data_IF_010102815929
#
_entry.id   IF_010102815929
#
_cell.length_a   1.000
_cell.length_b   1.000
_cell.length_c   1.000
_cell.angle_alpha   90.00
_cell.angle_beta   90.00
_cell.angle_gamma   90.00
#
_symmetry.space_group_name_H-M   'P 1'
#
loop_
_entity.id
_entity.type
_entity.pdbx_description
1 polymer ?
#
# COMPACT_ATOMS: atom_id res chain seq x y z
N UNK A 1 -48.02 -8.36 -21.60
CA UNK A 1 -46.92 -7.35 -21.33
C UNK A 1 -46.53 -8.01 -20.15
N UNK A 2 -45.99 -9.05 -19.60
CA UNK A 2 -45.38 -9.30 -18.36
C UNK A 2 -44.27 -8.89 -18.14
N UNK A 3 -44.56 -7.79 -17.04
CA UNK A 3 -43.74 -6.83 -15.96
C UNK A 3 -42.96 -7.60 -15.22
N UNK A 4 -42.03 -8.40 -15.04
CA UNK A 4 -40.94 -8.86 -14.66
C UNK A 4 -40.41 -7.93 -13.21
N UNK A 5 -41.38 -8.41 -12.33
CA UNK A 5 -40.84 -7.46 -11.24
C UNK A 5 -39.42 -7.59 -10.74
N UNK A 6 -38.62 -6.31 -10.06
CA UNK A 6 -37.11 -6.46 -10.08
C UNK A 6 -36.73 -7.57 -9.04
N UNK A 7 -35.80 -8.08 -9.72
CA UNK A 7 -35.20 -9.09 -8.72
C UNK A 7 -34.36 -8.34 -7.22
N UNK A 8 -34.51 -8.30 -5.99
CA UNK A 8 -34.12 -7.90 -4.75
C UNK A 8 -33.07 -9.28 -4.32
N UNK A 9 -31.71 -8.38 -4.63
CA UNK A 9 -30.42 -9.05 -3.99
C UNK A 9 -30.31 -8.38 -2.35
N UNK A 10 -30.07 -9.11 -1.72
CA UNK A 10 -29.41 -9.33 -0.15
C UNK A 10 -28.37 -8.09 -0.54
N UNK A 11 -28.40 -7.56 0.88
CA UNK A 11 -27.44 -6.03 0.77
C UNK A 11 -25.68 -6.66 1.13
N UNK A 12 -26.05 -8.29 1.99
CA UNK A 12 -24.95 -8.45 2.03
C UNK A 12 -24.75 -9.95 1.72
N UNK A 13 -23.80 -10.28 1.13
CA UNK A 13 -23.38 -11.73 0.40
C UNK A 13 -22.48 -12.29 2.02
N UNK A 14 -23.01 -13.23 2.99
CA UNK A 14 -22.44 -13.31 3.80
C UNK A 14 -22.02 -14.80 3.77
N UNK A 15 -22.04 -15.52 2.39
CA UNK A 15 -21.27 -16.65 1.60
C UNK A 15 -19.86 -16.19 1.69
N UNK A 16 -19.70 -15.09 0.99
CA UNK A 16 -18.31 -14.56 0.57
C UNK A 16 -17.44 -14.52 1.92
N UNK A 17 -17.80 -14.32 2.77
CA UNK A 17 -16.48 -14.21 4.48
C UNK A 17 -16.37 -15.60 4.51
N UNK A 18 -17.40 -16.86 4.75
CA UNK A 18 -17.09 -18.13 4.53
C UNK A 18 -15.85 -18.73 3.75
N UNK A 19 -16.31 -18.14 2.41
CA UNK A 19 -15.67 -18.39 1.79
C UNK A 19 -14.19 -18.16 1.46
N UNK A 20 -13.99 -17.03 1.84
CA UNK A 20 -12.45 -16.14 2.48
C UNK A 20 -11.94 -17.21 3.71
N UNK A 21 -12.36 -17.19 4.31
CA UNK A 21 -12.18 -18.06 5.99
C UNK A 21 -11.96 -19.34 5.43
N UNK A 22 -12.43 -19.71 4.54
CA UNK A 22 -11.84 -21.07 4.18
C UNK A 22 -10.66 -20.93 3.29
N UNK A 23 -10.84 -20.01 1.94
CA UNK A 23 -9.32 -19.89 1.90
C UNK A 23 -8.20 -19.31 2.40
N UNK A 24 -8.30 -18.62 3.35
CA UNK A 24 -7.19 -18.07 4.64
C UNK A 24 -6.91 -19.42 5.82
N UNK A 25 -7.93 -20.55 5.77
CA UNK A 25 -7.72 -21.84 6.26
C UNK A 25 -6.87 -23.15 5.57
N UNK A 26 -6.78 -22.98 4.49
CA UNK A 26 -6.23 -23.93 3.31
C UNK A 26 -4.70 -23.16 3.02
N UNK A 27 -3.86 -23.94 3.88
CA UNK A 27 -2.08 -23.57 4.12
C UNK A 27 -1.34 -24.48 3.21
N UNK A 28 -0.16 -24.17 3.03
CA UNK A 28 0.79 -25.01 2.44
C UNK A 28 0.45 -25.85 1.23
N UNK A 29 -0.58 -25.99 0.48
CA UNK A 29 -0.95 -26.56 -0.59
C UNK A 29 -2.15 -25.99 -1.22
N UNK A 30 -2.11 -25.84 -2.62
CA UNK A 30 -3.21 -25.20 -3.27
C UNK A 30 -3.39 -25.69 -4.67
N UNK A 31 -4.52 -25.42 -5.02
CA UNK A 31 -4.82 -26.32 -6.53
C UNK A 31 -3.49 -26.21 -7.87
N UNK A 32 -2.92 -25.76 -7.73
CA UNK A 32 -1.39 -25.36 -8.68
C UNK A 32 -0.05 -25.46 -8.16
N UNK A 33 0.21 -24.71 -7.07
CA UNK A 33 1.27 -24.42 -6.44
C UNK A 33 1.46 -24.58 -5.08
N UNK A 34 2.94 -25.93 -4.31
CA UNK A 34 2.45 -25.63 -2.70
C UNK A 34 3.42 -24.62 -2.69
N UNK A 35 3.41 -23.97 -1.49
CA UNK A 35 3.99 -23.15 -0.84
C UNK A 35 5.45 -23.18 -0.05
N UNK A 36 5.78 -24.36 -0.66
CA UNK A 36 7.34 -25.03 0.17
C UNK A 36 7.95 -25.08 -1.71
N UNK A 37 7.24 -24.87 -2.72
CA UNK A 37 7.42 -25.22 -4.18
C UNK A 37 8.04 -23.57 -4.83
N UNK A 38 7.63 -22.60 -3.72
CA UNK A 38 7.06 -20.85 -4.41
C UNK A 38 8.48 -20.43 -4.51
N UNK A 39 9.50 -20.66 -3.51
CA UNK A 39 11.04 -19.85 -3.94
C UNK A 39 11.38 -20.23 -5.30
N UNK A 40 11.21 -21.65 -5.44
CA UNK A 40 11.61 -22.45 -6.75
C UNK A 40 11.02 -21.97 -7.87
N UNK A 41 9.99 -21.71 -7.86
CA UNK A 41 9.37 -20.65 -8.87
C UNK A 41 9.48 -19.55 -9.33
N UNK A 42 9.45 -18.82 -8.45
CA UNK A 42 9.59 -16.99 -8.29
C UNK A 42 11.29 -17.30 -8.60
N UNK A 43 12.18 -18.00 -8.32
CA UNK A 43 13.92 -17.78 -8.83
C UNK A 43 13.98 -18.48 -10.24
N UNK A 44 12.83 -19.61 -10.48
CA UNK A 44 12.76 -19.71 -11.79
C UNK A 44 12.15 -18.56 -13.49
N UNK A 45 11.65 -17.77 -12.13
CA UNK A 45 10.84 -16.60 -12.98
C UNK A 45 12.13 -15.26 -13.20
N UNK A 46 12.66 -15.43 -12.13
CA UNK A 46 14.16 -14.52 -11.92
C UNK A 46 14.82 -14.92 -13.12
N UNK A 47 15.21 -16.48 -13.53
CA UNK A 47 16.07 -16.92 -13.96
C UNK A 47 15.76 -16.64 -15.65
N UNK A 48 14.58 -16.60 -16.06
CA UNK A 48 14.08 -16.65 -17.31
C UNK A 48 13.77 -15.64 -17.98
N UNK A 49 14.42 -14.49 -17.35
CA UNK A 49 14.33 -12.89 -17.61
C UNK A 49 15.49 -12.59 -17.39
N UNK A 50 16.24 -11.45 -18.29
CA UNK A 50 17.08 -10.78 -17.84
C UNK A 50 16.50 -8.99 -17.02
N UNK A 51 17.21 -8.86 -16.63
CA UNK A 51 16.46 -7.80 -15.27
C UNK A 51 17.88 -6.88 -15.23
N UNK A 52 18.05 -5.80 -15.50
CA UNK A 52 18.88 -5.50 -14.79
C UNK A 52 18.65 -3.58 -14.50
N UNK A 53 18.85 -2.73 -13.45
CA UNK A 53 18.69 -1.51 -12.68
C UNK A 53 19.76 -1.12 -12.48
N UNK A 54 20.13 0.75 -13.15
CA UNK A 54 21.04 0.77 -12.96
C UNK A 54 20.85 2.41 -12.35
N UNK A 55 21.43 3.40 -11.68
CA UNK A 55 21.53 4.60 -10.86
C UNK A 55 22.13 4.83 -12.10
N UNK A 56 21.40 6.45 -12.83
CA UNK A 56 22.29 7.08 -14.13
C UNK A 56 22.54 8.92 -13.25
N UNK A 57 22.80 9.40 -13.80
CA UNK A 57 22.80 11.10 -13.71
C UNK A 57 21.29 11.55 -14.26
N UNK A 58 20.66 12.66 -13.17
CA UNK A 58 19.55 13.32 -14.28
C UNK A 58 19.15 13.63 -15.79
N UNK A 59 20.76 13.95 -16.36
CA UNK A 59 20.91 14.32 -17.55
C UNK A 59 21.32 13.08 -18.72
N UNK A 60 21.46 11.93 -18.01
CA UNK A 60 20.85 10.42 -19.10
C UNK A 60 19.36 10.02 -19.13
N UNK A 61 18.45 10.57 -18.53
CA UNK A 61 17.18 10.51 -18.32
C UNK A 61 16.50 10.49 -19.85
N UNK A 62 16.30 9.61 -20.61
CA UNK A 62 15.57 9.54 -21.58
C UNK A 62 14.01 9.87 -21.65
N UNK A 63 13.92 11.16 -22.23
CA UNK A 63 12.37 11.44 -22.13
C UNK A 63 12.05 12.21 -21.07
N UNK A 64 12.64 12.25 -20.14
CA UNK A 64 11.95 12.82 -18.87
C UNK A 64 13.10 14.13 -18.64
N UNK A 65 13.06 15.84 -18.62
CA UNK A 65 13.74 16.67 -18.32
C UNK A 65 12.86 17.74 -17.10
N UNK A 66 13.94 18.62 -16.35
CA UNK A 66 13.46 19.54 -15.77
C UNK A 66 12.92 20.57 -16.68
N UNK A 67 11.49 21.19 -16.53
CA UNK A 67 10.83 22.34 -16.70
C UNK A 67 11.71 23.29 -16.78
N UNK A 68 12.14 24.76 -17.09
CA UNK A 68 12.79 25.54 -17.23
C UNK A 68 12.34 26.93 -16.19
N UNK A 69 11.36 26.77 -16.35
CA UNK A 69 10.37 27.43 -15.64
C UNK A 69 9.96 27.15 -14.28
N UNK A 70 9.41 26.02 -14.29
CA UNK A 70 8.94 25.60 -13.05
C UNK A 70 9.84 24.53 -11.44
N UNK A 71 11.53 24.20 -12.69
CA UNK A 71 12.31 23.35 -12.20
C UNK A 71 11.21 21.63 -11.81
N UNK A 72 9.69 21.58 -12.69
CA UNK A 72 9.27 20.16 -12.13
C UNK A 72 9.99 19.00 -12.85
N UNK A 73 10.28 17.98 -12.46
CA UNK A 73 10.53 17.10 -13.42
C UNK A 73 9.21 16.09 -14.16
N UNK A 74 9.61 15.99 -15.59
CA UNK A 74 8.22 15.57 -15.82
C UNK A 74 8.47 14.50 -17.29
N UNK A 75 8.07 13.57 -17.58
CA UNK A 75 8.05 12.83 -19.36
C UNK A 75 7.80 14.19 -20.57
N UNK A 76 8.09 14.12 -21.62
CA UNK A 76 7.92 14.91 -22.78
C UNK A 76 6.56 14.59 -22.88
N UNK A 77 6.29 13.50 -22.53
CA UNK A 77 4.85 13.10 -23.68
C UNK A 77 3.61 13.81 -22.67
N UNK A 78 4.11 13.90 -21.35
CA UNK A 78 3.02 14.11 -20.57
C UNK A 78 2.32 12.94 -19.40
N UNK A 79 3.19 11.99 -19.99
CA UNK A 79 2.19 10.68 -19.12
C UNK A 79 3.33 10.03 -17.59
N UNK A 80 2.81 9.16 -17.41
CA UNK A 80 3.31 8.76 -16.07
C UNK A 80 2.87 9.36 -15.12
N UNK A 81 4.33 10.37 -14.76
CA UNK A 81 4.07 11.22 -13.11
C UNK A 81 4.58 12.38 -13.64
N UNK A 82 4.74 13.09 -12.86
CA UNK A 82 5.63 14.45 -12.67
C UNK A 82 6.06 14.64 -11.49
N UNK A 83 7.37 14.79 -10.54
CA UNK A 83 8.17 14.90 -9.52
C UNK A 83 7.70 16.84 -9.55
N UNK A 84 7.12 17.21 -8.24
CA UNK A 84 6.59 18.69 -8.21
C UNK A 84 7.06 19.03 -6.40
N UNK A 85 6.80 20.66 -6.90
CA UNK A 85 7.34 20.64 -4.92
C UNK A 85 5.66 20.70 -4.17
N UNK A 86 5.63 20.66 -3.17
CA UNK A 86 4.78 20.66 -2.14
C UNK A 86 5.19 21.70 -0.93
N UNK A 87 4.36 22.55 -0.33
CA UNK A 87 4.23 23.29 0.86
C UNK A 87 3.32 22.90 1.48
N UNK A 88 3.31 22.75 2.50
CA UNK A 88 2.49 22.38 4.03
C UNK A 88 2.58 23.41 5.06
N UNK A 89 2.10 23.49 5.63
CA UNK A 89 1.34 24.37 6.72
C UNK A 89 0.38 23.78 7.44
N UNK A 90 0.68 23.52 9.14
CA UNK A 90 -0.02 23.11 9.68
C UNK A 90 0.18 24.02 11.82
N UNK A 91 -0.53 23.94 12.38
CA UNK A 91 -0.82 23.98 13.26
C UNK A 91 -0.71 23.13 14.72
N UNK A 92 -0.43 21.45 13.91
CA UNK A 92 -0.49 20.47 14.94
C UNK A 92 1.48 19.99 14.63
N UNK A 93 1.50 19.34 15.88
CA UNK A 93 2.86 18.50 15.80
C UNK A 93 4.51 19.41 15.46
N UNK A 94 5.07 19.18 16.01
CA UNK A 94 6.60 19.38 16.01
C UNK A 94 7.03 20.69 14.70
N UNK A 95 6.44 20.30 13.87
CA UNK A 95 6.55 20.98 12.01
C UNK A 95 5.38 21.79 11.76
N UNK A 96 5.69 23.19 12.05
CA UNK A 96 4.80 23.69 11.50
C UNK A 96 4.76 24.41 10.04
N UNK A 97 5.52 23.98 9.51
CA UNK A 97 5.75 24.48 7.77
C UNK A 97 6.46 23.49 7.08
N UNK A 98 6.66 22.89 6.21
CA UNK A 98 7.36 22.29 5.73
C UNK A 98 7.61 22.40 4.01
N UNK A 99 8.56 22.17 3.22
CA UNK A 99 8.65 22.14 1.53
C UNK A 99 9.17 20.58 1.63
N UNK A 100 8.82 20.03 0.10
CA UNK A 100 9.45 19.03 -0.17
C UNK A 100 9.27 18.47 -1.64
N UNK A 101 9.98 17.94 -2.46
CA UNK A 101 9.41 17.00 -3.39
C UNK A 101 8.10 15.96 -3.22
N UNK A 102 7.02 15.86 -4.18
CA UNK A 102 6.11 15.43 -4.30
C UNK A 102 5.68 14.50 -5.93
N UNK A 103 5.44 13.54 -5.77
CA UNK A 103 4.76 12.53 -7.04
C UNK A 103 3.53 12.79 -7.25
N UNK A 104 3.14 13.46 -8.33
CA UNK A 104 1.39 13.81 -8.41
C UNK A 104 1.40 12.90 -10.04
N UNK A 105 0.43 12.09 -9.82
CA UNK A 105 -0.22 11.52 -10.95
C UNK A 105 -1.33 11.37 -10.42
N UNK A 106 -2.22 12.10 -11.58
CA UNK A 106 -3.29 12.40 -11.14
C UNK A 106 -4.38 10.89 -11.83
N UNK A 107 -3.64 10.39 -12.56
CA UNK A 107 -4.44 8.78 -13.38
C UNK A 107 -4.89 8.07 -12.12
N UNK A 108 -6.13 7.35 -11.95
CA UNK A 108 -6.21 6.37 -10.95
C UNK A 108 -6.13 5.00 -12.06
N UNK A 109 -5.00 4.42 -11.41
CA UNK A 109 -4.83 3.14 -11.90
C UNK A 109 -5.95 1.93 -11.21
N UNK A 110 -5.65 0.78 -11.98
CA UNK A 110 -6.58 -0.47 -11.45
C UNK A 110 -5.74 -1.61 -11.20
N UNK A 111 -5.63 -1.81 -9.55
CA UNK A 111 -5.29 -2.61 -8.66
C UNK A 111 -5.90 -3.61 -8.95
N UNK A 112 -6.12 -5.14 -9.30
CA UNK A 112 -6.85 -5.88 -9.47
C UNK A 112 -6.46 -7.51 -9.02
N UNK A 113 -7.21 -8.33 -8.15
CA UNK A 113 -6.58 -9.49 -8.10
C UNK A 113 -7.51 -10.21 -8.29
N UNK A 114 -7.71 -11.09 -9.51
CA UNK A 114 -8.57 -12.01 -9.35
C UNK A 114 -8.54 -13.32 -8.72
N UNK A 115 -10.03 -14.00 -8.26
CA UNK A 115 -10.21 -15.27 -7.49
C UNK A 115 -11.19 -16.16 -8.41
N UNK A 116 -10.96 -17.49 -8.39
CA UNK A 116 -11.28 -18.63 -8.64
C UNK A 116 -11.73 -19.48 -7.71
N UNK A 117 -12.52 -20.43 -7.77
CA UNK A 117 -12.45 -21.48 -6.66
C UNK A 117 -11.81 -22.61 -7.83
N UNK A 118 -11.05 -23.59 -6.80
CA UNK A 118 -10.74 -24.69 -7.17
C UNK A 118 -11.02 -25.76 -6.20
N UNK A 119 -11.77 -26.86 -6.18
CA UNK A 119 -12.35 -27.68 -5.32
C UNK A 119 -12.75 -26.86 -3.95
N UNK A 120 -13.66 -26.01 -4.34
CA UNK A 120 -14.78 -25.19 -3.11
C UNK A 120 -13.69 -24.49 -2.26
N UNK A 121 -12.36 -24.33 -2.92
CA UNK A 121 -11.52 -23.33 -2.27
C UNK A 121 -10.98 -22.06 -3.06
N UNK A 122 -11.76 -20.51 -2.62
CA UNK A 122 -11.07 -19.67 -3.30
C UNK A 122 -9.77 -19.46 -3.31
N UNK A 123 -9.25 -19.13 -4.96
CA UNK A 123 -7.49 -18.76 -5.02
C UNK A 123 -7.57 -17.93 -5.75
N UNK A 124 -6.31 -17.09 -5.62
CA UNK A 124 -5.93 -15.52 -6.05
C UNK A 124 -5.13 -15.58 -6.88
N UNK A 125 -5.55 -15.40 -8.65
CA UNK A 125 -4.10 -14.96 -9.27
C UNK A 125 -3.25 -14.26 -9.31
N UNK A 126 -1.89 -14.58 -8.24
CA UNK A 126 -0.79 -13.45 -8.06
C UNK A 126 0.06 -13.37 -9.59
N UNK A 127 1.05 -12.23 -9.64
CA UNK A 127 1.74 -12.06 -10.62
C UNK A 127 3.04 -12.14 -10.40
N UNK A 128 4.24 -12.99 -10.71
CA UNK A 128 5.42 -12.51 -10.44
C UNK A 128 5.79 -11.51 -11.38
N UNK A 129 5.88 -9.86 -10.92
CA UNK A 129 6.09 -8.86 -11.49
C UNK A 129 7.52 -8.10 -10.95
N UNK A 130 8.45 -7.78 -12.04
CA UNK A 130 10.13 -7.19 -11.83
C UNK A 130 9.38 -5.87 -11.68
N UNK A 131 9.49 -5.00 -10.34
CA UNK A 131 9.37 -3.18 -10.46
C UNK A 131 10.55 -2.61 -10.17
N UNK A 132 11.70 -1.76 -10.73
CA UNK A 132 12.71 -1.61 -11.06
C UNK A 132 13.31 -1.11 -9.49
N UNK A 133 12.23 -0.29 -8.66
CA UNK A 133 12.32 -0.08 -7.13
C UNK A 133 12.40 -1.23 -6.09
N UNK A 134 11.96 -2.41 -6.69
CA UNK A 134 12.09 -3.50 -5.77
C UNK A 134 13.00 -4.30 -5.44
N UNK A 135 13.58 -4.37 -4.08
CA UNK A 135 14.91 -4.37 -3.28
C UNK A 135 15.54 -5.69 -3.80
N UNK A 136 14.95 -7.22 -3.97
CA UNK A 136 14.89 -8.15 -4.71
C UNK A 136 14.54 -8.06 -6.26
N UNK A 137 14.13 -7.26 -6.91
CA UNK A 137 13.25 -7.11 -8.17
C UNK A 137 11.57 -7.69 -8.88
N UNK A 138 12.04 -9.05 -8.06
CA UNK A 138 10.94 -9.59 -8.26
C UNK A 138 9.61 -9.94 -6.89
N UNK A 139 9.10 -9.40 -7.42
CA UNK A 139 8.19 -9.61 -5.78
C UNK A 139 6.45 -10.08 -6.50
N UNK A 140 5.79 -11.12 -5.41
CA UNK A 140 3.74 -10.90 -5.94
C UNK A 140 3.27 -9.63 -6.39
N UNK A 141 2.63 -9.34 -7.43
CA UNK A 141 1.42 -8.50 -7.59
C UNK A 141 0.08 -8.89 -7.78
N UNK A 142 -0.85 -8.28 -7.27
CA UNK A 142 -2.06 -7.78 -8.35
C UNK A 142 -2.13 -8.99 -9.53
N UNK A 143 -2.87 -9.21 -10.00
CA UNK A 143 -3.06 -10.14 -11.23
C UNK A 143 -3.24 -8.98 -12.54
N UNK A 144 -3.71 -7.64 -12.21
CA UNK A 144 -3.49 -6.60 -12.74
C UNK A 144 -3.16 -5.12 -11.84
N UNK A 145 -1.78 -4.67 -12.47
CA UNK A 145 -1.47 -3.83 -12.43
C UNK A 145 -0.77 -2.89 -13.38
N UNK A 146 -2.10 -1.34 -13.67
CA UNK A 146 -1.83 -0.76 -14.70
C UNK A 146 -2.42 0.25 -14.56
N UNK A 147 -1.77 1.19 -14.98
CA UNK A 147 -2.31 2.82 -15.39
C UNK A 147 -3.15 3.29 -16.04
N UNK A 148 -4.44 3.69 -16.54
CA UNK A 148 -4.92 3.96 -16.97
C UNK A 148 -4.55 4.47 -18.30
N UNK A 149 -2.90 5.63 -18.14
CA UNK A 149 -2.67 5.32 -19.72
C UNK A 149 -1.53 4.07 -20.52
N UNK A 150 -1.54 3.04 -19.57
CA UNK A 150 -1.13 2.09 -20.19
C UNK A 150 -2.61 1.02 -20.78
N UNK A 151 -3.83 0.77 -20.14
CA UNK A 151 -4.27 0.27 -20.74
C UNK A 151 -5.25 0.97 -21.51
N UNK A 152 -5.73 1.84 -21.60
CA UNK A 152 -6.56 2.47 -23.12
C UNK A 152 -5.66 2.33 -24.00
N UNK A 153 -4.55 1.88 -24.12
CA UNK A 153 -3.67 1.63 -25.94
C UNK A 153 -3.27 3.08 -26.32
N UNK A 154 -3.24 3.91 -25.58
CA UNK A 154 -2.52 4.84 -25.92
C UNK A 154 -1.04 4.82 -26.40
N UNK A 155 -0.41 4.14 -25.82
CA UNK A 155 0.75 3.09 -26.57
C UNK A 155 0.58 2.25 -27.57
N UNK A 156 0.94 2.12 -28.48
CA UNK A 156 0.45 0.75 -29.69
C UNK A 156 1.35 -0.40 -28.83
N UNK A 157 1.18 -0.83 -27.45
CA UNK A 157 1.37 -1.69 -26.35
C UNK A 157 1.02 -2.99 -26.30
N UNK A 158 1.47 -4.07 -26.31
CA UNK A 158 1.01 -5.50 -25.75
C UNK A 158 -0.32 -5.16 -24.69
N UNK A 159 -1.54 -5.81 -24.90
CA UNK A 159 -2.46 -6.12 -23.88
C UNK A 159 -2.07 -6.38 -22.90
N UNK A 160 -2.58 -5.97 -21.65
CA UNK A 160 -2.74 -5.84 -20.16
C UNK A 160 -3.30 -7.35 -20.05
N UNK A 161 -2.81 -8.65 -20.02
CA UNK A 161 -3.90 -9.55 -19.27
C UNK A 161 -4.20 -9.50 -18.58
N UNK A 162 -5.46 -10.05 -18.81
CA UNK A 162 -6.52 -10.45 -17.83
C UNK A 162 -7.15 -8.95 -17.20
N UNK A 163 -7.09 -7.80 -18.17
CA UNK A 163 -7.62 -6.86 -17.51
C UNK A 163 -9.28 -6.77 -17.62
N UNK A 164 -9.63 -7.26 -18.71
CA UNK A 164 -11.00 -7.26 -19.41
C UNK A 164 -11.95 -7.42 -18.07
N UNK A 165 -11.28 -8.67 -16.78
CA UNK A 165 -12.06 -8.93 -15.58
C UNK A 165 -12.27 -7.76 -14.90
N UNK A 166 -11.60 -6.95 -14.55
CA UNK A 166 -11.81 -5.97 -14.25
C UNK A 166 -12.10 -4.19 -14.94
N UNK A 167 -12.53 -4.60 -16.37
CA UNK A 167 -13.11 -3.42 -16.94
C UNK A 167 -14.24 -3.58 -17.39
N UNK A 168 -14.46 -4.68 -18.14
CA UNK A 168 -15.72 -5.13 -18.58
C UNK A 168 -16.95 -5.55 -17.19
N UNK A 169 -18.07 -5.02 -17.23
CA UNK A 169 -19.08 -4.84 -16.64
C UNK A 169 -19.59 -6.32 -16.99
N UNK A 170 -19.92 -6.77 -15.48
CA UNK A 170 -20.31 -8.09 -15.35
C UNK A 170 -19.67 -9.56 -15.86
N UNK A 171 -18.57 -9.38 -16.13
CA UNK A 171 -17.55 -10.82 -16.46
C UNK A 171 -17.06 -11.22 -15.26
N UNK A 172 -17.68 -11.27 -14.23
CA UNK A 172 -17.16 -11.58 -12.98
C UNK A 172 -18.28 -11.36 -12.15
N UNK A 173 -17.95 -11.23 -10.80
CA UNK A 173 -19.20 -11.43 -9.68
C UNK A 173 -17.69 -10.31 -8.44
N UNK A 174 -17.75 -9.23 -8.53
CA UNK A 174 -17.18 -7.94 -7.75
C UNK A 174 -17.21 -8.52 -6.27
N UNK A 175 -15.99 -8.63 -5.60
CA UNK A 175 -15.96 -9.26 -4.16
C UNK A 175 -15.74 -7.70 -3.33
N UNK A 176 -14.74 -7.28 -3.96
CA UNK A 176 -14.00 -5.17 -3.64
C UNK A 176 -14.07 -4.59 -4.42
N UNK A 177 -14.78 -3.31 -4.57
CA UNK A 177 -13.95 -2.79 -5.66
C UNK A 177 -14.33 -1.03 -5.33
N UNK A 178 -13.03 -0.45 -4.67
CA UNK A 178 -12.73 1.13 -3.72
C UNK A 178 -11.30 1.67 -4.05
N UNK A 179 -12.12 2.79 -4.49
CA UNK A 179 -10.63 4.03 -4.19
C UNK A 179 -9.89 3.93 -2.90
N UNK A 180 -8.49 3.30 -3.06
CA UNK A 180 -8.05 4.03 -1.93
C UNK A 180 -6.70 4.70 -2.23
N UNK A 181 -6.28 5.82 -1.46
CA UNK A 181 -5.51 6.46 -1.04
C UNK A 181 -3.98 5.76 -1.25
N UNK A 182 -2.90 6.31 -1.96
CA UNK A 182 -1.24 6.08 -1.64
C UNK A 182 -0.94 6.85 -0.51
N UNK A 183 0.61 6.28 -0.52
CA UNK A 183 1.47 7.59 0.53
C UNK A 183 0.76 8.80 0.84
N UNK A 184 0.53 9.61 1.62
CA UNK A 184 0.44 10.93 1.82
C UNK A 184 1.63 11.69 1.64
N UNK A 185 3.05 11.08 2.60
CA UNK A 185 4.35 11.53 2.91
C UNK A 185 4.80 11.33 0.99
N UNK A 186 4.47 10.94 0.32
CA UNK A 186 4.93 11.22 -1.46
C UNK A 186 4.35 11.47 -2.84
N UNK A 187 3.23 11.27 -1.94
CA UNK A 187 2.23 11.31 -3.47
C UNK A 187 1.00 12.11 -3.48
N UNK A 188 1.22 13.26 -3.74
CA UNK A 188 0.00 14.37 -4.21
C UNK A 188 -1.44 13.68 -4.10
N UNK A 189 -2.25 13.53 -3.51
CA UNK A 189 -3.87 13.20 -3.48
C UNK A 189 -4.34 11.89 -4.70
N UNK A 190 -2.62 10.62 -4.74
CA UNK A 190 -2.57 9.89 -5.29
C UNK A 190 -4.09 8.49 -4.58
N UNK A 191 -5.25 7.89 -5.19
CA UNK A 191 -5.39 7.10 -5.46
C UNK A 191 -5.72 5.64 -6.45
N UNK A 192 -5.89 4.86 -6.12
CA UNK A 192 -5.73 3.66 -7.46
C UNK A 192 -7.61 2.78 -7.02
N UNK A 193 -7.87 2.27 -7.77
CA UNK A 193 -8.67 1.30 -7.85
C UNK A 193 -8.38 0.24 -7.47
N UNK A 194 -8.79 -0.27 -6.07
CA UNK A 194 -8.37 -2.01 -5.59
C UNK A 194 -9.65 -2.33 -5.61
N UNK A 195 -8.98 -3.79 -6.32
CA UNK A 195 -10.39 -4.57 -6.99
C UNK A 195 -10.54 -6.80 -6.45
N UNK A 196 -10.91 -6.87 -5.92
CA UNK A 196 -11.21 -8.34 -6.12
C UNK A 196 -12.26 -8.81 -7.16
N UNK A 197 -12.17 -9.57 -8.18
CA UNK A 197 -13.23 -10.06 -8.82
C UNK A 197 -13.03 -11.10 -9.02
N UNK A 198 -14.11 -12.33 -8.67
CA UNK A 198 -14.43 -13.40 -8.68
C UNK A 198 -15.05 -14.05 -10.39
N UNK A 199 -13.94 -15.22 -10.64
CA UNK A 199 -14.58 -15.39 -12.22
C UNK A 199 -15.04 -17.05 -12.18
N UNK A 200 -16.10 -17.60 -12.75
CA UNK A 200 -16.14 -19.39 -13.01
C UNK A 200 -15.69 -19.09 -14.33
N UNK A 201 -15.21 -18.44 -15.21
CA UNK A 201 -13.99 -18.72 -16.27
C UNK A 201 -13.01 -19.55 -16.40
N UNK A 202 -12.91 -20.16 -16.98
CA UNK A 202 -11.46 -21.41 -17.03
C UNK A 202 -10.65 -20.13 -17.56
N UNK A 203 -9.80 -19.68 -16.97
CA UNK A 203 -8.21 -18.58 -17.07
C UNK A 203 -7.24 -19.43 -17.40
N UNK A 204 -6.55 -19.58 -19.10
CA UNK A 204 -5.31 -19.34 -19.09
C UNK A 204 -4.41 -18.93 -18.45
N UNK A 205 -3.31 -19.56 -17.30
CA UNK A 205 -2.59 -19.48 -16.63
C UNK A 205 -1.32 -18.83 -17.75
N UNK A 206 -0.30 -17.49 -17.67
CA UNK A 206 0.71 -17.52 -18.44
C UNK A 206 2.15 -17.75 -17.14
N UNK A 207 2.84 -18.14 -17.45
CA UNK A 207 3.78 -18.89 -16.59
C UNK A 207 4.34 -17.59 -15.51
N UNK A 208 4.66 -16.19 -15.49
CA UNK A 208 4.48 -14.68 -14.54
C UNK A 208 3.67 -15.35 -13.55
N UNK A 209 2.35 -16.35 -14.07
CA UNK A 209 1.06 -16.24 -13.00
C UNK A 209 1.17 -17.30 -11.97
N UNK A 210 0.48 -17.53 -10.98
CA UNK A 210 0.22 -18.65 -10.00
C UNK A 210 -1.29 -18.73 -8.95
N UNK A 211 -1.30 -19.58 -8.97
CA UNK A 211 -3.10 -19.65 -8.04
C UNK A 211 -2.68 -20.41 -6.85
N UNK A 212 -2.80 -19.40 -5.77
CA UNK A 212 -2.63 -19.36 -4.64
C UNK A 212 -3.57 -18.87 -3.60
N UNK A 213 -3.78 -20.09 -2.58
CA UNK A 213 -5.20 -19.52 -1.45
C UNK A 213 -4.56 -18.73 -0.84
N UNK A 214 -5.90 -17.86 -0.06
CA UNK A 214 -5.40 -16.59 1.12
C UNK A 214 -4.66 -17.23 2.33
N UNK A 215 -4.83 -18.62 2.18
CA UNK A 215 -4.10 -19.01 3.63
C UNK A 215 -2.66 -18.96 3.03
N UNK A 216 -1.93 -19.63 1.75
CA UNK A 216 -1.02 -19.06 0.68
C UNK A 216 -0.03 -17.76 1.15
N UNK A 217 -1.11 -17.40 0.60
CA UNK A 217 -1.01 -15.88 0.56
C UNK A 217 -0.42 -15.60 2.22
N UNK A 218 -0.73 -15.39 3.15
CA UNK A 218 -0.88 -15.17 4.59
C UNK A 218 0.58 -15.87 4.97
N UNK A 219 1.05 -17.11 4.49
CA UNK A 219 2.49 -17.88 4.78
C UNK A 219 3.14 -17.15 3.73
N UNK A 220 2.99 -16.49 2.62
CA UNK A 220 4.19 -15.97 1.78
C UNK A 220 4.21 -14.28 2.70
N UNK A 221 3.49 -13.30 3.49
CA UNK A 221 3.90 -12.45 3.88
C UNK A 221 4.35 -12.66 4.80
N UNK A 222 4.75 -13.48 5.82
CA UNK A 222 5.28 -13.59 6.56
C UNK A 222 7.08 -14.00 6.54
N UNK A 223 7.49 -13.72 5.09
CA UNK A 223 8.69 -13.47 4.42
C UNK A 223 8.88 -11.98 3.81
N UNK A 224 10.25 -11.65 3.78
CA UNK A 224 10.76 -10.11 3.41
C UNK A 224 10.11 -10.04 2.08
N UNK A 225 9.91 -8.73 1.73
CA UNK A 225 9.81 -8.31 0.34
C UNK A 225 9.15 -9.39 -0.21
N UNK A 226 8.64 -10.23 -0.35
CA UNK A 226 7.25 -11.38 -1.13
C UNK A 226 5.88 -10.89 -1.89
N UNK A 227 5.11 -10.32 -1.10
CA UNK A 227 4.15 -10.08 -1.78
C UNK A 227 3.99 -8.25 -1.99
N UNK A 228 3.98 -8.01 -2.68
CA UNK A 228 4.23 -6.55 -2.60
C UNK A 228 2.92 -5.53 -2.34
N UNK A 229 3.66 -4.35 -1.86
CA UNK A 229 2.92 -3.23 -1.56
C UNK A 229 1.52 -3.06 -2.08
N UNK A 230 1.02 -3.36 -3.83
CA UNK A 230 -0.03 -3.08 -4.09
C UNK A 230 -0.96 -4.38 -3.95
N UNK A 231 -0.47 -5.72 -3.74
CA UNK A 231 -1.18 -7.22 -3.47
C UNK A 231 -1.63 -7.01 -2.08
N UNK A 232 -0.97 -6.21 -1.28
CA UNK A 232 -1.80 -6.03 0.09
C UNK A 232 -2.24 -4.94 0.44
N UNK A 233 -2.45 -3.67 -0.81
CA UNK A 233 -3.60 -3.01 -0.65
C UNK A 233 -4.66 -3.80 -0.82
N UNK A 234 -4.81 -4.46 -1.82
CA UNK A 234 -5.92 -4.88 -2.61
C UNK A 234 -6.31 -6.25 -1.45
N UNK A 235 -5.77 -6.96 -0.85
CA UNK A 235 -6.08 -7.87 0.48
C UNK A 235 -6.56 -7.46 1.50
N UNK A 236 -6.10 -6.27 1.92
CA UNK A 236 -6.92 -5.35 3.06
C UNK A 236 -8.46 -5.20 2.86
N UNK A 237 -8.46 -4.81 1.54
CA UNK A 237 -9.86 -4.55 0.91
C UNK A 237 -11.00 -5.75 1.22
N UNK A 238 -10.55 -7.10 1.12
CA UNK A 238 -11.37 -8.33 1.18
C UNK A 238 -12.57 -8.92 1.81
N UNK A 239 -13.48 -8.54 1.79
CA UNK A 239 -14.87 -8.96 2.78
C UNK A 239 -14.67 -9.82 3.65
N UNK A 240 -13.48 -10.20 4.45
CA UNK A 240 -13.61 -11.26 5.53
C UNK A 240 -14.53 -10.59 6.61
N UNK A 241 -14.74 -11.48 7.62
CA UNK A 241 -15.81 -11.99 8.77
C UNK A 241 -14.93 -10.68 9.91
N UNK A 242 -15.82 -10.25 10.44
CA UNK A 242 -15.48 -9.63 12.22
C UNK A 242 -16.42 -10.30 13.23
N UNK A 243 -15.50 -11.49 13.79
CA UNK A 243 -15.89 -12.10 15.09
C UNK A 243 -15.90 -11.40 16.40
N UNK A 244 -15.53 -10.02 16.54
CA UNK A 244 -15.25 -9.14 17.60
C UNK A 244 -16.63 -9.00 18.34
N UNK A 245 -17.15 -9.67 19.08
CA UNK A 245 -18.68 -9.05 20.08
C UNK A 245 -18.90 -7.73 20.24
N UNK A 246 -17.79 -6.63 20.38
CA UNK A 246 -17.94 -5.26 20.60
C UNK A 246 -16.64 -4.67 20.43
N UNK A 247 -16.25 -3.41 20.55
CA UNK A 247 -15.73 -2.61 20.86
C UNK A 247 -15.62 -1.45 21.72
N UNK A 248 -14.56 -0.85 22.40
CA UNK A 248 -14.77 0.30 23.08
C UNK A 248 -15.12 1.10 22.45
N UNK A 249 -14.87 2.22 21.38
CA UNK A 249 -16.02 2.70 20.73
C UNK A 249 -16.95 2.52 19.96
N UNK A 250 -18.31 2.59 19.89
CA UNK A 250 -19.02 1.93 18.88
C UNK A 250 -18.41 2.80 18.11
N UNK A 251 -19.29 1.88 16.43
CA UNK A 251 -18.93 2.23 15.42
C UNK A 251 -19.29 4.07 14.79
N UNK A 252 -20.16 4.27 15.41
CA UNK A 252 -20.79 5.99 15.27
C UNK A 252 -20.03 7.02 16.38
N UNK A 253 -19.35 6.32 17.37
CA UNK A 253 -18.53 7.36 18.11
C UNK A 253 -16.98 7.27 17.62
N UNK A 254 -16.34 6.34 16.61
CA UNK A 254 -15.38 6.21 16.31
C UNK A 254 -15.99 7.06 14.79
N UNK A 255 -16.38 7.11 13.97
CA UNK A 255 -16.74 8.15 13.00
C UNK A 255 -17.10 9.10 13.65
N UNK A 256 -17.69 10.03 14.68
CA UNK A 256 -17.26 11.09 15.15
C UNK A 256 -16.22 11.61 15.79
N UNK A 257 -15.44 10.52 16.22
CA UNK A 257 -14.35 11.15 16.54
C UNK A 257 -13.04 11.59 15.37
N UNK A 258 -13.32 10.66 14.34
CA UNK A 258 -12.48 10.75 13.38
C UNK A 258 -12.82 12.34 12.50
N UNK A 259 -14.29 12.10 12.39
CA UNK A 259 -14.82 13.23 11.97
C UNK A 259 -14.20 14.82 12.57
N UNK A 260 -14.68 14.71 13.92
CA UNK A 260 -14.20 15.61 15.02
C UNK A 260 -12.63 16.11 14.36
N UNK A 261 -11.77 15.12 14.47
CA UNK A 261 -10.24 15.08 13.98
C UNK A 261 -10.35 16.06 12.72
N UNK A 262 -10.56 14.95 11.51
CA UNK A 262 -10.40 15.54 9.82
C UNK A 262 -11.17 17.09 9.65
N UNK A 263 -11.97 17.58 10.76
CA UNK A 263 -12.87 19.05 10.59
C UNK A 263 -12.06 20.08 11.52
N UNK A 264 -10.83 19.86 11.95
CA UNK A 264 -9.92 20.56 12.72
C UNK A 264 -9.13 21.42 11.40
N UNK A 265 -9.31 23.04 11.60
CA UNK A 265 -8.48 23.63 10.72
C UNK A 265 -7.51 23.91 10.12
N UNK A 266 -6.52 22.72 10.40
CA UNK A 266 -5.29 22.95 11.03
C UNK A 266 -4.02 22.65 9.72
N UNK A 267 -4.47 22.14 8.60
CA UNK A 267 -3.78 21.59 7.60
C UNK A 267 -3.96 22.50 6.59
N UNK A 268 -2.97 23.17 5.41
CA UNK A 268 -2.70 24.20 4.41
C UNK A 268 -1.89 22.75 3.79
N UNK A 269 -1.92 22.34 2.19
CA UNK A 269 -1.51 21.32 1.62
C UNK A 269 -1.24 21.98 0.21
N UNK A 270 -0.42 23.10 -0.13
CA UNK A 270 -0.27 23.35 -1.66
C UNK A 270 1.04 23.15 -2.33
N UNK A 271 0.60 22.60 -3.84
CA UNK A 271 1.50 22.33 -4.85
C UNK A 271 2.24 23.41 -5.33
N UNK A 272 3.71 23.63 -5.37
CA UNK A 272 4.63 24.83 -5.69
C UNK A 272 4.85 24.16 -6.67
N UNK A 273 5.76 25.29 -7.63
CA UNK A 273 7.09 23.90 -8.52
C UNK A 273 7.92 24.21 -8.10
N UNK A 274 8.87 23.06 -8.24
CA UNK A 274 9.85 22.08 -7.73
C UNK A 274 11.17 23.11 -7.55
N UNK A 275 11.17 24.12 -8.20
CA UNK A 275 12.23 25.11 -8.44
C UNK A 275 12.39 25.73 -7.34
N UNK A 276 11.37 26.26 -6.58
CA UNK A 276 10.57 27.00 -5.47
C UNK A 276 10.97 26.28 -4.22
N UNK A 277 11.04 24.78 -3.96
CA UNK A 277 11.04 24.05 -2.79
C UNK A 277 12.35 24.15 -2.34
N UNK A 278 12.71 25.19 -0.69
CA UNK A 278 13.57 25.32 -0.23
C UNK A 278 14.48 24.17 0.77
N UNK A 279 15.15 24.20 0.99
CA UNK A 279 15.80 23.31 1.92
C UNK A 279 16.43 21.37 0.98
N UNK A 280 15.83 21.73 -0.36
CA UNK A 280 16.12 20.49 -0.81
C UNK A 280 17.10 20.95 -1.98
N UNK A 281 18.38 20.43 -2.50
CA UNK A 281 19.29 20.66 -3.36
C UNK A 281 19.41 19.76 -4.30
N UNK A 282 19.27 20.30 -5.41
CA UNK A 282 19.61 19.39 -7.19
C UNK A 282 20.97 18.99 -7.25
N UNK A 283 21.24 17.88 -7.11
CA UNK A 283 22.92 17.73 -8.04
C UNK A 283 22.44 16.77 -9.32
N UNK A 284 23.80 16.61 -9.72
CA UNK A 284 23.70 15.71 -11.43
C UNK A 284 22.85 14.14 -11.07
N UNK A 285 22.76 13.63 -9.68
CA UNK A 285 22.45 12.26 -9.89
C UNK A 285 21.18 12.26 -8.62
N UNK A 286 20.97 13.57 -8.11
CA UNK A 286 19.64 13.10 -7.29
C UNK A 286 19.29 14.77 -7.05
N UNK A 287 18.08 14.66 -6.20
CA UNK A 287 17.78 15.73 -5.49
C UNK A 287 17.21 15.55 -3.84
N UNK A 288 18.11 15.85 -3.05
CA UNK A 288 18.40 15.48 -1.96
C UNK A 288 17.67 16.33 -1.03
N UNK A 289 17.27 16.53 0.53
CA UNK A 289 16.88 17.39 1.46
C UNK A 289 18.43 17.74 1.86
N UNK A 290 18.32 18.94 2.53
CA UNK A 290 19.93 19.64 2.98
C UNK A 290 20.77 18.53 4.15
N UNK A 291 19.93 18.38 5.09
CA UNK A 291 20.31 17.76 5.99
C UNK A 291 20.37 16.04 5.95
N UNK A 292 20.06 15.39 4.32
CA UNK A 292 20.31 14.16 4.31
C UNK A 292 19.12 13.35 4.82
N UNK A 293 18.16 14.09 5.25
CA UNK A 293 16.88 13.63 5.94
C UNK A 293 15.79 12.86 4.85
N UNK A 294 14.66 12.48 5.27
CA UNK A 294 13.37 11.51 4.76
C UNK A 294 13.53 10.83 3.22
N UNK A 295 13.59 11.49 2.13
CA UNK A 295 14.24 10.77 0.75
C UNK A 295 14.87 11.29 0.09
N UNK A 296 15.29 10.95 -1.29
CA UNK A 296 15.75 11.68 -2.40
C UNK A 296 14.93 11.09 -3.48
N UNK A 297 14.86 12.33 -4.66
CA UNK A 297 15.03 11.75 -6.06
C UNK A 297 16.07 11.13 -6.66
N UNK A 298 16.12 10.34 -7.38
CA UNK A 298 16.94 9.61 -8.29
C UNK A 298 16.58 9.28 -9.81
N UNK A 299 17.28 8.90 -10.32
CA UNK A 299 17.37 8.34 -11.74
C UNK A 299 17.65 6.97 -11.72
N UNK A 300 17.29 6.27 -12.43
CA UNK A 300 17.48 4.99 -12.87
C UNK A 300 17.64 4.69 -14.41
N UNK A 301 17.86 3.69 -15.25
CA UNK A 301 18.12 3.06 -16.29
C UNK A 301 17.52 1.58 -16.02
N UNK A 302 16.67 1.28 -16.50
CA UNK A 302 16.41 -0.07 -16.30
C UNK A 302 16.40 -1.04 -17.86
N UNK A 303 16.68 -2.40 -17.77
CA UNK A 303 16.63 -3.67 -18.36
C UNK A 303 15.61 -4.18 -17.84
N UNK A 304 14.64 -4.93 -18.83
CA UNK A 304 13.88 -5.89 -18.47
C UNK A 304 13.35 -6.44 -19.87
N UNK A 305 13.54 -7.85 -19.78
CA UNK A 305 13.60 -8.59 -20.97
C UNK A 305 11.62 -9.33 -21.15
N UNK A 306 11.36 -9.24 -19.81
CA UNK A 306 9.74 -9.55 -19.78
C UNK A 306 8.38 -8.25 -20.19
N UNK A 307 9.35 -7.31 -20.05
CA UNK A 307 8.26 -6.49 -20.58
C UNK A 307 8.77 -5.80 -21.80
N UNK A 308 7.04 -5.31 -22.05
CA UNK A 308 7.11 -4.46 -23.73
C UNK A 308 8.26 -3.99 -24.16
N UNK A 309 8.62 -3.00 -23.11
CA UNK A 309 9.51 -2.33 -23.34
C UNK A 309 10.84 -2.53 -22.70
N UNK A 310 11.86 -3.08 -23.22
CA UNK A 310 12.72 -3.81 -22.80
C UNK A 310 13.94 -2.93 -22.28
N UNK A 311 13.24 -1.74 -22.79
CA UNK A 311 14.53 -1.35 -21.67
C UNK A 311 13.87 0.35 -21.65
N UNK A 312 13.98 1.15 -20.47
CA UNK A 312 13.60 2.59 -20.22
C UNK A 312 14.52 3.54 -18.82
N UNK A 313 14.63 4.77 -19.29
CA UNK A 313 14.26 5.24 -17.71
C UNK A 313 13.67 5.81 -17.31
N UNK A 314 14.08 6.35 -15.87
CA UNK A 314 12.55 6.92 -14.69
C UNK A 314 13.12 7.46 -13.62
N UNK A 315 12.83 8.59 -13.09
CA UNK A 315 12.97 8.89 -11.56
C UNK A 315 12.11 7.74 -10.53
N UNK A 316 12.57 7.68 -9.44
CA UNK A 316 12.24 7.24 -8.14
C UNK A 316 12.54 7.99 -7.01
N UNK A 317 11.79 8.18 -5.89
CA UNK A 317 11.57 8.08 -4.61
C UNK A 317 12.31 7.55 -3.79
N UNK A 318 13.94 7.35 -3.13
CA UNK A 318 14.72 6.71 -2.60
C UNK A 318 14.57 7.02 -0.80
N UNK A 319 13.97 6.71 -0.18
CA UNK A 319 14.25 6.52 1.79
C UNK A 319 15.47 6.81 2.32
N UNK A 320 15.52 7.62 3.26
CA UNK A 320 17.02 7.88 3.99
C UNK A 320 17.19 6.74 5.03
N UNK A 321 16.02 5.39 5.00
CA UNK A 321 16.52 5.22 6.03
C UNK A 321 15.12 3.83 6.10
N UNK A 322 15.23 2.85 6.97
CA UNK A 322 14.34 1.53 6.90
C UNK A 322 13.27 2.32 7.59
N UNK A 323 12.04 2.34 7.43
CA UNK A 323 10.56 2.72 7.82
C UNK A 323 10.22 1.99 9.57
N UNK A 324 9.23 2.33 9.91
CA UNK A 324 8.81 1.51 10.91
C UNK A 324 7.41 2.13 11.19
N UNK A 325 6.37 0.66 10.86
CA UNK A 325 5.25 0.55 10.47
C UNK A 325 4.65 -0.12 11.62
N UNK A 326 4.10 0.34 12.72
CA UNK A 326 3.30 -0.43 13.78
C UNK A 326 2.22 -0.14 14.22
N UNK A 327 1.26 -1.25 15.03
CA UNK A 327 0.46 -1.35 15.69
C UNK A 327 0.31 -1.73 16.98
N UNK A 328 0.38 -1.23 17.97
CA UNK A 328 0.40 -1.52 19.23
C UNK A 328 -1.17 -1.82 19.41
N UNK A 329 -0.88 -3.17 20.19
CA UNK A 329 -2.51 -4.12 20.66
C UNK A 329 -2.67 -4.48 21.95
N UNK A 330 -4.00 -4.10 22.04
CA UNK A 330 -4.49 -4.39 23.42
C UNK A 330 -5.63 -5.50 23.32
N UNK A 331 -5.74 -5.87 25.02
CA UNK A 331 -7.28 -6.81 24.74
C UNK A 331 -8.10 -6.25 26.21
N UNK A 332 -9.44 -5.85 25.50
CA UNK A 332 -9.96 -5.57 26.37
C UNK A 332 -11.26 -6.00 26.38
N UNK A 333 -11.47 -6.63 27.64
CA UNK A 333 -12.45 -7.67 27.56
C UNK A 333 -12.71 -8.87 26.60
N UNK A 334 -11.38 -9.62 26.82
CA UNK A 334 -11.01 -10.27 25.59
C UNK A 334 -11.27 -9.74 23.74
N UNK A 335 -11.28 -8.47 23.65
CA UNK A 335 -11.23 -8.07 22.64
C UNK A 335 -10.15 -7.74 22.46
N UNK A 336 -9.52 -8.24 20.67
CA UNK A 336 -8.18 -7.28 20.48
C UNK A 336 -8.53 -6.40 20.12
N UNK A 337 -7.83 -5.39 20.45
CA UNK A 337 -7.89 -3.74 19.68
C UNK A 337 -6.48 -2.95 19.48
N UNK A 338 -6.60 -2.82 18.09
CA UNK A 338 -5.33 -1.56 17.59
C UNK A 338 -4.97 -0.36 17.47
N UNK A 339 -4.07 0.74 18.48
CA UNK A 339 -4.12 1.96 18.75
C UNK A 339 -4.07 2.46 17.21
N UNK A 340 -4.86 2.94 16.86
CA UNK A 340 -4.71 3.65 15.57
C UNK A 340 -4.45 5.41 15.73
N UNK A 341 -3.82 6.05 14.57
CA UNK A 341 -3.62 7.51 14.57
C UNK A 341 -4.34 7.79 13.62
N UNK A 342 -4.65 8.77 14.03
CA UNK A 342 -5.65 9.95 12.81
C UNK A 342 -4.34 10.71 12.38
N UNK A 343 -3.48 10.08 11.60
CA UNK A 343 -2.33 10.62 11.03
C UNK A 343 -2.78 11.52 9.92
N UNK A 344 -1.71 13.03 9.76
CA UNK A 344 -1.67 13.66 8.80
C UNK A 344 -0.31 13.62 7.98
N UNK A 345 -0.51 13.30 6.40
CA UNK A 345 0.49 13.50 5.74
C UNK A 345 -0.30 14.67 4.78
N UNK A 346 1.01 15.85 4.33
CA UNK A 346 0.88 16.73 3.83
C UNK A 346 -0.07 16.34 1.95
N UNK A 347 0.10 15.26 1.36
CA UNK A 347 -0.36 14.15 0.26
C UNK A 347 -1.61 13.71 0.32
N UNK A 348 -2.15 13.96 1.74
CA UNK A 348 -3.42 13.16 1.62
C UNK A 348 -5.06 14.24 1.20
N UNK A 349 -5.84 13.88 -0.13
CA UNK A 349 -7.13 14.73 -0.26
C UNK A 349 -7.91 15.04 1.27
N UNK A 350 -8.08 14.18 1.62
CA UNK A 350 -9.13 14.45 3.08
C UNK A 350 -8.25 14.81 4.71
N UNK A 351 -7.13 15.26 4.55
CA UNK A 351 -6.09 15.58 5.48
C UNK A 351 -5.52 14.70 6.20
N UNK A 352 -6.55 13.58 6.49
CA UNK A 352 -5.66 12.98 7.93
C UNK A 352 -6.46 11.32 7.15
N UNK A 353 -5.75 10.74 7.67
CA UNK A 353 -6.51 8.96 7.64
C UNK A 353 -5.71 8.18 8.81
N UNK A 354 -6.68 7.32 8.97
CA UNK A 354 -6.06 6.32 10.17
C UNK A 354 -4.73 5.94 9.23
N UNK A 355 -3.84 5.73 10.57
CA UNK A 355 -2.59 5.08 10.48
C UNK A 355 -2.13 4.23 11.69
N UNK A 356 -1.33 3.25 11.16
CA UNK A 356 -1.08 2.97 12.04
C UNK A 356 0.05 3.33 13.80
N UNK A 357 -0.06 2.71 14.80
CA UNK A 357 0.30 3.65 16.12
C UNK A 357 1.52 4.45 16.02
N UNK A 358 2.42 3.28 15.06
CA UNK A 358 3.95 4.04 14.75
C UNK A 358 4.23 4.23 12.89
N UNK A 359 4.08 5.04 12.55
CA UNK A 359 4.93 5.48 11.02
C UNK A 359 5.66 6.68 11.05
N UNK A 360 6.76 5.77 10.76
CA UNK A 360 7.99 7.09 10.70
C UNK A 360 8.94 5.94 10.12
N UNK A 361 10.29 6.99 9.70
CA UNK A 361 11.55 6.72 9.71
C UNK A 361 12.49 7.07 11.08
N UNK A 362 12.70 6.19 11.61
CA UNK A 362 13.55 6.73 13.27
C UNK A 362 14.96 7.40 13.46
N UNK A 363 15.39 7.24 12.08
CA UNK A 363 16.75 8.36 12.06
C UNK A 363 15.99 9.52 11.24
N UNK A 364 15.26 10.69 10.88
CA UNK A 364 14.53 11.89 10.57
C UNK A 364 14.40 11.99 12.13
N UNK A 365 14.33 11.38 13.25
CA UNK A 365 13.98 11.80 14.58
C UNK A 365 15.23 11.41 15.68
N UNK A 366 15.94 11.14 14.74
CA UNK A 366 17.61 10.53 15.92
C UNK A 366 18.12 11.68 16.89
N UNK A 367 17.83 13.31 16.48
CA UNK A 367 18.63 14.69 17.18
C UNK A 367 17.48 14.79 18.66
N UNK A 368 15.89 14.28 18.35
CA UNK A 368 15.35 14.55 19.13
C UNK A 368 15.01 13.89 20.40
N UNK A 369 14.36 15.11 21.38
CA UNK A 369 14.70 14.43 22.61
C UNK A 369 13.19 13.85 23.29
N UNK A 370 12.98 13.05 23.89
CA UNK A 370 12.11 12.34 24.70
C UNK A 370 10.20 12.93 24.30
N UNK A 371 10.08 14.42 24.31
CA UNK A 371 9.04 15.35 24.10
C UNK A 371 8.38 15.31 22.57
N UNK A 372 9.48 15.28 21.72
CA UNK A 372 9.50 15.76 20.08
C UNK A 372 9.77 14.82 19.27
N UNK A 373 9.78 13.41 19.54
CA UNK A 373 9.72 12.00 18.97
C UNK A 373 7.98 11.30 19.18
N UNK A 374 8.14 10.68 17.70
CA UNK A 374 6.78 10.33 17.50
C UNK A 374 6.15 9.53 18.40
N UNK A 375 4.94 9.69 19.08
CA UNK A 375 4.43 8.79 20.25
C UNK A 375 4.54 7.26 20.35
N UNK A 376 5.01 6.34 21.24
CA UNK A 376 5.28 5.14 20.87
C UNK A 376 6.13 4.81 20.23
N UNK A 377 6.89 5.56 19.37
CA UNK A 377 8.37 5.27 18.76
C UNK A 377 9.59 4.05 19.71
N UNK A 378 9.72 4.72 20.25
CA UNK A 378 10.99 4.19 21.61
C UNK A 378 9.84 2.85 21.88
N UNK A 379 9.28 2.76 22.21
CA UNK A 379 8.36 1.21 22.51
C UNK A 379 8.42 0.52 21.36
N UNK A 380 8.14 0.71 20.34
CA UNK A 380 8.91 0.00 19.45
C UNK A 380 9.98 -0.23 18.73
N UNK A 381 10.94 0.46 18.68
CA UNK A 381 12.71 0.30 18.86
C UNK A 381 12.91 -0.63 19.45
N UNK A 382 12.09 -0.72 21.18
CA UNK A 382 12.68 -1.58 22.32
C UNK A 382 12.00 -2.56 22.49
N UNK A 383 11.09 -2.96 21.86
CA UNK A 383 10.04 -3.78 22.03
C UNK A 383 10.49 -5.08 22.34
N UNK A 384 9.75 -6.06 23.60
CA UNK A 384 10.33 -7.49 24.28
C UNK A 384 9.96 -8.14 22.79
N UNK A 385 10.85 -8.67 22.54
CA UNK A 385 11.15 -9.78 21.41
C UNK A 385 9.25 -11.00 21.61
N UNK A 386 9.20 -11.19 23.17
CA UNK A 386 7.99 -11.88 23.88
C UNK A 386 7.19 -11.72 23.21
N UNK A 387 6.39 -9.96 23.11
CA UNK A 387 5.12 -9.34 22.81
C UNK A 387 5.27 -8.59 21.31
N UNK A 388 5.80 -9.32 20.32
CA UNK A 388 6.25 -8.86 19.52
C UNK A 388 5.58 -10.11 18.38
N UNK A 389 4.28 -10.11 18.15
CA UNK A 389 3.44 -11.12 17.28
C UNK A 389 3.69 -10.84 16.01
N UNK A 390 4.40 -10.10 14.84
CA UNK A 390 4.32 -9.97 13.86
C UNK A 390 5.81 -9.05 13.65
N UNK A 391 6.88 -9.75 12.49
CA UNK A 391 8.17 -8.52 12.54
C UNK A 391 8.48 -9.11 11.31
N UNK A 392 8.23 -8.13 10.47
CA UNK A 392 8.84 -8.14 9.01
C UNK A 392 9.11 -7.02 8.23
N UNK A 393 10.00 -7.25 7.01
CA UNK A 393 10.59 -6.32 6.38
C UNK A 393 9.51 -6.20 4.43
N UNK A 394 8.80 -5.41 4.26
CA UNK A 394 8.31 -5.22 3.69
C UNK A 394 8.54 -3.84 2.82
N UNK A 395 8.69 -3.94 1.09
CA UNK A 395 8.81 -2.66 0.26
C UNK A 395 7.92 -1.92 -0.04
N UNK A 396 7.21 -0.75 -0.46
CA UNK A 396 6.82 -0.03 -0.66
C UNK A 396 6.68 0.00 -2.53
N UNK A 397 5.73 0.16 -3.78
CA UNK A 397 5.97 0.12 -4.66
C UNK A 397 6.86 0.69 -5.40
N UNK A 398 7.33 -0.88 -6.15
CA UNK A 398 8.91 -0.66 -6.89
C UNK A 398 8.94 -0.22 -8.00
N UNK A 399 7.29 0.86 -8.07
CA UNK A 399 7.53 1.10 -9.70
C UNK A 399 7.93 2.84 -9.44
N UNK A 400 7.88 3.43 -8.27
CA UNK A 400 7.89 5.08 -7.73
C UNK A 400 8.97 4.62 -6.86
N UNK A 401 9.26 3.90 -5.86
CA UNK A 401 9.89 3.50 -4.68
C UNK A 401 11.39 2.89 -5.22
N UNK A 402 12.18 3.14 -4.56
CA UNK A 402 13.58 2.67 -4.88
C UNK A 402 13.88 2.01 -3.03
N UNK A 403 14.28 0.56 -3.18
CA UNK A 403 14.61 0.38 -1.86
C UNK A 403 13.76 0.74 -1.05
N UNK A 404 12.75 1.28 -0.81
CA UNK A 404 12.15 1.72 0.50
C UNK A 404 11.29 0.54 0.99
N UNK A 405 12.14 0.52 2.45
CA UNK A 405 11.27 -0.66 3.21
C UNK A 405 11.10 -0.45 4.22
N UNK A 406 10.12 -0.72 5.09
CA UNK A 406 9.68 -0.44 6.44
C UNK A 406 9.44 -1.75 7.26
N UNK A 407 9.98 -1.86 8.22
CA UNK A 407 9.77 -2.93 9.30
C UNK A 407 8.16 -2.51 9.65
N UNK A 408 7.32 -3.68 9.62
CA UNK A 408 6.08 -3.89 9.44
C UNK A 408 5.94 -4.69 11.03
N UNK A 409 5.14 -4.20 11.96
CA UNK A 409 4.97 -4.74 13.62
C UNK A 409 3.74 -4.66 13.76
N UNK A 410 3.21 -5.84 14.38
CA UNK A 410 1.96 -5.80 15.83
C UNK A 410 2.77 -6.13 16.89
N UNK A 411 2.92 -5.47 17.98
CA UNK A 411 3.11 -5.64 19.20
C UNK A 411 2.16 -5.15 20.58
N UNK A 412 2.19 -6.02 21.02
CA UNK A 412 1.17 -6.08 22.42
C UNK A 412 1.69 -4.90 23.55
N UNK A 413 1.24 -4.00 23.75
CA UNK A 413 1.21 -3.09 25.07
C UNK A 413 0.45 -3.44 26.49
N UNK A 414 1.45 -3.20 27.35
CA UNK A 414 0.25 -2.82 28.79
C UNK A 414 -0.58 -1.50 29.08
N UNK A 415 -0.88 -1.54 30.12
CA UNK A 415 -1.60 -0.37 30.51
C UNK A 415 -0.94 0.80 30.57
N UNK A 416 0.64 0.06 30.89
CA UNK A 416 1.57 1.44 31.38
C UNK A 416 2.41 2.10 29.79
N UNK A 417 2.19 0.98 28.82
CA UNK A 417 3.25 1.31 27.52
C UNK A 417 2.34 1.71 26.60
N UNK A 418 1.09 1.65 27.21
CA UNK A 418 -0.53 2.07 25.95
C UNK A 418 -1.84 2.36 26.95
N UNK A 419 -1.73 3.39 27.36
CA UNK A 419 -3.08 3.40 28.57
C UNK A 419 -4.53 3.29 27.70
N UNK A 420 -5.67 3.08 28.34
CA UNK A 420 -7.13 2.93 27.92
C UNK A 420 -7.32 4.41 27.66
N UNK A 421 -7.02 5.10 27.93
CA UNK A 421 -7.59 6.61 27.25
C UNK A 421 -6.42 7.20 26.37
N UNK A 422 -6.48 6.58 25.29
CA UNK A 422 -5.45 7.24 24.26
C UNK A 422 -4.92 8.25 24.28
N UNK A 423 -3.87 8.76 24.47
CA UNK A 423 -3.34 9.92 23.75
C UNK A 423 -3.90 10.56 22.60
N UNK A 424 -3.71 11.65 22.64
CA UNK A 424 -4.80 13.00 21.59
C UNK A 424 -3.92 12.63 20.24
N UNK A 425 -5.01 11.93 19.00
CA UNK A 425 -4.21 11.49 18.36
C UNK A 425 -5.10 10.10 17.54
N UNK A 426 -5.08 9.44 18.80
CA UNK A 426 -5.05 8.08 19.13
C UNK A 426 -6.15 7.78 19.45
N UNK A 427 -6.82 6.53 18.91
CA UNK A 427 -8.02 5.73 19.53
C UNK A 427 -7.57 4.25 19.46
N UNK A 428 -8.50 3.10 20.22
CA UNK A 428 -8.29 1.99 20.25
C UNK A 428 -9.71 1.39 19.01
N UNK A 429 -9.07 0.51 17.81
CA UNK A 429 -10.23 0.76 17.13
C UNK A 429 -10.01 -1.09 16.86
N UNK A 430 -11.01 -1.89 16.67
CA UNK A 430 -11.08 -2.97 16.64
C UNK A 430 -10.16 -3.40 14.88
N UNK A 431 -9.77 -4.67 14.73
CA UNK A 431 -9.67 -5.03 13.29
C UNK A 431 -10.96 -4.78 12.49
N UNK A 432 -12.06 -5.43 13.07
CA UNK A 432 -13.52 -5.55 12.47
C UNK A 432 -13.91 -4.15 11.83
N UNK A 433 -13.34 -2.94 12.88
CA UNK A 433 -13.92 -1.29 12.76
C UNK A 433 -12.83 -1.02 11.39
N UNK A 434 -11.70 -1.57 11.32
CA UNK A 434 -11.04 -1.29 10.11
C UNK A 434 -11.89 -1.90 9.17
N UNK A 435 -11.92 -3.27 8.64
CA UNK A 435 -12.47 -3.97 7.51
C UNK A 435 -13.66 -3.12 7.23
N UNK A 436 -14.31 -2.47 8.32
CA UNK A 436 -15.40 -1.89 7.97
C UNK A 436 -15.21 -0.51 6.99
N UNK A 437 -14.05 0.15 7.47
CA UNK A 437 -13.59 1.67 7.14
C UNK A 437 -12.88 1.56 5.71
N UNK A 438 -12.01 0.06 5.42
CA UNK A 438 -11.32 0.25 4.09
C UNK A 438 -12.30 -0.12 3.02
N UNK A 439 -13.62 -0.47 3.01
CA UNK A 439 -15.10 -0.24 2.00
C UNK A 439 -15.32 1.18 1.89
N UNK A 440 -14.60 2.23 2.43
CA UNK A 440 -14.48 3.65 1.61
C UNK A 440 -12.95 4.07 1.88
N UNK A 441 -12.89 5.30 0.75
CA UNK A 441 -11.95 5.77 0.53
C UNK A 441 -11.62 6.78 1.95
N UNK A 442 -10.05 6.91 1.94
CA UNK A 442 -9.84 8.10 2.75
C UNK A 442 -9.71 8.13 3.92
N UNK A 443 -10.12 6.47 4.54
CA UNK A 443 -9.95 6.33 5.71
C UNK A 443 -9.10 5.48 6.73
N UNK A 444 -8.27 5.06 5.58
CA UNK A 444 -7.32 3.78 6.31
C UNK A 444 -6.12 3.65 5.32
N UNK A 445 -5.28 4.19 5.53
CA UNK A 445 -3.67 5.11 4.85
C UNK A 445 -3.00 3.10 4.62
N UNK A 446 -2.11 3.44 3.39
CA UNK A 446 -1.77 2.33 2.76
C UNK A 446 -1.00 1.66 3.60
N UNK A 447 -0.29 1.70 4.62
CA UNK A 447 0.64 1.66 6.08
C UNK A 447 -0.70 0.37 6.95
N UNK A 448 -1.71 0.97 7.27
CA UNK A 448 -2.44 0.38 7.93
C UNK A 448 -3.50 -0.57 7.09
N UNK A 449 -3.76 -0.43 6.03
CA UNK A 449 -3.96 -1.36 5.06
C UNK A 449 -2.95 -2.80 4.66
N UNK A 450 -1.73 -2.11 4.53
CA UNK A 450 -0.83 -3.39 4.45
C UNK A 450 -0.67 -4.22 6.14
N UNK A 451 -0.69 -4.11 7.30
CA UNK A 451 -0.82 -4.44 8.37
C UNK A 451 -2.63 -5.13 8.80
N UNK A 452 -3.65 -4.46 7.81
CA UNK A 452 -4.74 -4.98 8.12
C UNK A 452 -4.95 -6.31 6.61
N UNK A 453 -4.24 -6.55 5.58
CA UNK A 453 -3.92 -7.14 4.87
C UNK A 453 -3.26 -8.75 5.91
N UNK A 454 -2.58 -8.59 6.48
CA UNK A 454 -1.82 -9.69 7.20
C UNK A 454 -3.05 -10.41 8.54
N UNK A 455 -3.83 -9.48 9.05
CA UNK A 455 -4.67 -9.75 9.62
C UNK A 455 -6.13 -10.83 8.63
N UNK A 456 -6.86 -10.00 7.77
CA UNK A 456 -7.47 -10.52 6.45
C UNK A 456 -7.00 -12.28 5.96
N UNK A 457 -5.68 -12.51 5.82
CA UNK A 457 -4.88 -13.44 5.49
C UNK A 457 -4.38 -14.49 6.57
N UNK A 458 -4.49 -14.07 7.85
CA UNK A 458 -3.93 -14.82 8.97
C UNK A 458 -2.68 -14.77 8.70
N UNK A 459 -1.70 -14.26 8.47
CA UNK A 459 -0.57 -14.34 8.78
C UNK A 459 -0.05 -13.69 10.15
N UNK A 460 -1.00 -13.10 10.52
CA UNK A 460 -1.12 -12.85 11.87
C UNK A 460 -2.28 -12.95 12.60
N UNK A 461 -2.42 -13.58 13.99
CA UNK A 461 -3.60 -13.60 14.48
C UNK A 461 -3.54 -12.79 16.13
N UNK A 462 -4.34 -12.20 16.77
CA UNK A 462 -4.45 -11.60 18.21
C UNK A 462 -5.56 -11.53 18.92
#
# INVERSE_FOLDING_TARGET
MSTLSPVLHRRHDETVAARLARSAGATGEGAALRTADFDDWLAGRGRAHHFQVRRIAFADLDGWSFDPGTGNLGHHSGRFFTVEGLSVETDTGPFRHWQQPIIKQPEVGILGILAKEFDGVLHFLMQAKMEPGNRNLLQLSPTVQATRSNYTKVHRGADVKYLDHFTVPGRGRVLADVLQSEHGAWFFRKANRNMIVETDEDVPVDDDFCWLTLGQIGELLRRDNVVNMDARTVLACAPVASDEPGALLPDTALLSWFTARRSAPDVRAERIPLGEVRDWVRGAWSLDHAEGRYFRVVAVSVEAGNREVRGWTQPLFEPRGTGHTAFVTRSFGGVPHLLAHAKLEGGFLDRIELAPTVQCTAANHADRTDGDRPPFLDLVLSADPARVRYDVLHSEEGGRFLNAESRYLFLDADEDEAPLDAPPGYAWVTPGQLRRLVRHSHYVNVQARTLLSLLNTGAVRL
#
